data_IF_235965194589
#
_entry.id   IF_235965194589
#
_cell.length_a   1.000
_cell.length_b   1.000
_cell.length_c   1.000
_cell.angle_alpha   90.00
_cell.angle_beta   90.00
_cell.angle_gamma   90.00
#
_symmetry.space_group_name_H-M   'P 1'
#
loop_
_entity.id
_entity.type
_entity.pdbx_description
1 polymer ?
#
# COMPACT_ATOMS: atom_id res chain seq x y z
N UNK A 1 -22.86 -66.61 -89.19
CA UNK A 1 -21.54 -66.24 -88.66
C UNK A 1 -21.48 -64.94 -88.00
N UNK A 2 -20.39 -64.67 -86.73
CA UNK A 2 -20.30 -63.72 -86.12
C UNK A 2 -20.99 -62.27 -86.04
N UNK A 3 -21.14 -62.47 -84.47
CA UNK A 3 -21.94 -61.16 -83.77
C UNK A 3 -21.95 -61.14 -82.50
N UNK A 4 -20.35 -61.11 -81.42
CA UNK A 4 -20.09 -59.66 -81.38
C UNK A 4 -20.73 -59.49 -79.79
N UNK A 5 -19.91 -58.92 -78.71
CA UNK A 5 -19.93 -57.86 -78.07
C UNK A 5 -21.22 -57.81 -76.86
N UNK A 6 -20.55 -58.23 -75.41
CA UNK A 6 -20.98 -57.65 -74.22
C UNK A 6 -19.70 -57.85 -73.38
N UNK A 7 -18.98 -56.97 -72.58
CA UNK A 7 -18.06 -56.90 -71.30
C UNK A 7 -17.17 -56.20 -71.97
N UNK A 8 -17.11 -55.08 -71.12
CA UNK A 8 -15.65 -54.34 -71.67
C UNK A 8 -16.02 -52.46 -70.88
N UNK A 9 -17.04 -52.21 -69.96
CA UNK A 9 -17.58 -51.26 -69.88
C UNK A 9 -18.21 -50.78 -68.36
N UNK A 10 -16.75 -51.83 -67.22
CA UNK A 10 -16.78 -51.60 -65.48
C UNK A 10 -16.01 -51.26 -64.81
N UNK A 11 -14.79 -50.94 -65.59
CA UNK A 11 -13.62 -51.10 -65.09
C UNK A 11 -13.01 -49.73 -64.99
N UNK A 12 -13.10 -48.67 -65.46
CA UNK A 12 -12.90 -47.09 -65.46
C UNK A 12 -13.64 -46.06 -64.46
N UNK A 13 -15.07 -46.23 -64.34
CA UNK A 13 -16.03 -45.57 -63.55
C UNK A 13 -15.89 -45.50 -62.25
N UNK A 14 -15.28 -46.89 -61.70
CA UNK A 14 -14.82 -47.33 -60.28
C UNK A 14 -13.85 -47.11 -59.97
N UNK A 15 -12.63 -46.57 -60.82
CA UNK A 15 -11.41 -45.77 -59.95
C UNK A 15 -11.53 -44.40 -59.86
N UNK A 16 -12.41 -43.78 -60.92
CA UNK A 16 -12.77 -42.47 -60.66
C UNK A 16 -13.59 -42.07 -59.21
N UNK A 17 -14.50 -42.90 -59.23
CA UNK A 17 -15.20 -43.03 -57.88
C UNK A 17 -14.65 -43.11 -57.13
N UNK A 18 -13.80 -43.74 -56.45
CA UNK A 18 -12.69 -44.63 -55.46
C UNK A 18 -11.52 -43.08 -55.31
N UNK A 19 -10.96 -42.68 -56.20
CA UNK A 19 -9.97 -41.52 -56.03
C UNK A 19 -11.03 -40.23 -55.33
N UNK A 20 -12.16 -40.50 -55.78
CA UNK A 20 -12.94 -38.98 -55.47
C UNK A 20 -13.46 -38.89 -53.91
N UNK A 21 -13.75 -40.30 -53.60
CA UNK A 21 -13.70 -40.65 -52.17
C UNK A 21 -12.65 -40.78 -51.28
N UNK A 22 -11.63 -41.72 -51.80
CA UNK A 22 -10.22 -41.48 -51.19
C UNK A 22 -9.77 -39.48 -50.60
N UNK A 23 -10.28 -38.97 -52.05
CA UNK A 23 -9.49 -37.68 -51.29
C UNK A 23 -10.60 -36.93 -50.66
N UNK A 24 -11.97 -37.32 -50.59
CA UNK A 24 -12.89 -36.70 -49.36
C UNK A 24 -12.87 -36.79 -48.52
N UNK A 25 -12.47 -38.01 -48.05
CA UNK A 25 -11.96 -38.65 -46.86
C UNK A 25 -10.84 -38.37 -46.01
N UNK A 26 -9.98 -37.82 -46.68
CA UNK A 26 -8.77 -37.26 -46.48
C UNK A 26 -8.81 -35.79 -45.82
N UNK A 27 -9.71 -35.00 -46.24
CA UNK A 27 -10.32 -33.84 -46.25
C UNK A 27 -11.44 -33.61 -44.81
N UNK A 28 -11.56 -34.45 -44.48
CA UNK A 28 -12.43 -34.82 -43.07
C UNK A 28 -12.01 -35.53 -42.13
N UNK A 29 -10.66 -35.56 -42.44
CA UNK A 29 -9.72 -36.19 -41.08
C UNK A 29 -9.44 -35.01 -39.81
N UNK A 30 -9.48 -33.97 -40.27
CA UNK A 30 -8.82 -32.47 -39.80
C UNK A 30 -9.39 -32.12 -38.60
N UNK A 31 -9.88 -32.66 -38.09
CA UNK A 31 -10.26 -32.29 -36.41
C UNK A 31 -10.80 -33.43 -35.90
N UNK A 32 -9.53 -34.45 -35.16
CA UNK A 32 -9.79 -35.38 -34.55
C UNK A 32 -8.31 -35.46 -33.25
N UNK A 33 -7.53 -34.31 -33.27
CA UNK A 33 -6.24 -34.17 -32.01
C UNK A 33 -7.31 -34.48 -31.05
N UNK A 34 -7.37 -35.06 -30.59
CA UNK A 34 -7.60 -35.42 -29.10
C UNK A 34 -6.87 -34.80 -27.96
N UNK A 35 -6.45 -33.30 -28.09
CA UNK A 35 -5.42 -33.14 -27.24
C UNK A 35 -5.27 -33.39 -25.86
N UNK A 36 -4.95 -35.02 -25.37
CA UNK A 36 -4.34 -35.39 -24.10
C UNK A 36 -3.92 -34.08 -23.33
N UNK A 37 -4.04 -32.99 -23.37
CA UNK A 37 -4.26 -31.69 -22.60
C UNK A 37 -4.83 -32.30 -21.40
N UNK A 38 -3.85 -32.75 -20.06
CA UNK A 38 -5.14 -32.80 -19.30
C UNK A 38 -5.40 -31.91 -18.18
N UNK A 39 -6.53 -31.38 -18.44
CA UNK A 39 -7.35 -30.41 -17.88
C UNK A 39 -7.23 -30.54 -16.60
N UNK A 40 -6.13 -29.94 -16.08
CA UNK A 40 -5.91 -30.09 -14.13
C UNK A 40 -7.30 -29.17 -14.32
N UNK A 41 -8.29 -29.52 -14.13
CA UNK A 41 -9.15 -28.80 -12.83
C UNK A 41 -8.61 -28.78 -11.28
N UNK A 42 -7.55 -27.62 -11.70
CA UNK A 42 -7.41 -26.75 -10.84
C UNK A 42 -8.43 -26.02 -9.86
N UNK A 43 -9.27 -26.83 -8.87
CA UNK A 43 -9.75 -26.20 -7.25
C UNK A 43 -8.94 -25.13 -7.36
N UNK A 44 -9.54 -24.19 -7.22
CA UNK A 44 -9.28 -22.67 -6.67
C UNK A 44 -9.63 -22.34 -5.70
N UNK A 45 -9.88 -23.50 -4.56
CA UNK A 45 -10.05 -23.45 -3.58
C UNK A 45 -8.28 -24.00 -2.66
N UNK A 46 -7.60 -24.11 -3.10
CA UNK A 46 -6.53 -24.62 -2.51
C UNK A 46 -5.23 -23.98 -3.50
N UNK A 47 -3.84 -23.27 -2.41
CA UNK A 47 -2.92 -22.33 -3.55
C UNK A 47 -3.28 -21.32 -3.95
N UNK A 48 -4.02 -20.30 -3.76
CA UNK A 48 -3.81 -18.69 -3.95
C UNK A 48 -2.09 -18.97 -3.20
N UNK A 49 -1.15 -19.04 -4.41
CA UNK A 49 0.19 -18.75 -4.52
C UNK A 49 0.64 -17.56 -3.37
N UNK A 50 0.84 -17.81 -2.18
CA UNK A 50 1.55 -16.74 -0.97
C UNK A 50 1.92 -15.91 -2.34
N UNK A 51 1.75 -14.44 -2.38
CA UNK A 51 2.72 -13.63 -2.78
C UNK A 51 3.45 -12.92 -1.91
N UNK A 52 4.34 -14.06 -1.26
CA UNK A 52 5.36 -13.84 -0.25
C UNK A 52 5.71 -12.33 -0.98
N UNK A 53 6.04 -11.08 0.45
CA UNK A 53 7.16 -9.83 0.17
C UNK A 53 8.01 -9.91 -0.60
N UNK A 54 8.45 -9.24 -1.47
CA UNK A 54 9.51 -9.22 -2.64
C UNK A 54 10.60 -9.40 -1.72
N UNK A 55 11.22 -10.59 -1.39
CA UNK A 55 12.02 -11.16 -0.74
C UNK A 55 13.57 -10.83 -1.48
N UNK A 56 13.80 -10.44 -2.72
CA UNK A 56 14.91 -10.12 -3.42
C UNK A 56 14.73 -9.36 -4.52
N UNK A 57 15.70 -8.71 -5.07
CA UNK A 57 15.29 -7.91 -6.12
C UNK A 57 16.10 -6.31 -5.67
N UNK A 58 16.26 -5.28 -6.40
CA UNK A 58 16.38 -3.31 -6.44
C UNK A 58 15.03 -2.98 -7.22
N UNK A 59 15.01 -1.97 -6.49
CA UNK A 59 13.65 -0.91 -6.77
C UNK A 59 14.61 0.34 -7.42
N UNK A 60 14.43 1.16 -8.47
CA UNK A 60 15.02 2.34 -8.66
C UNK A 60 13.71 2.95 -8.10
N UNK A 61 14.37 4.14 -7.48
CA UNK A 61 13.22 5.20 -7.13
C UNK A 61 12.82 6.16 -7.42
N UNK A 62 11.32 6.21 -7.97
CA UNK A 62 10.68 6.79 -9.18
C UNK A 62 10.43 8.77 -7.80
N UNK A 63 9.64 9.55 -8.78
CA UNK A 63 9.32 10.26 -8.78
C UNK A 63 8.04 10.38 -7.42
N UNK A 64 8.10 10.91 -6.47
CA UNK A 64 6.36 10.50 -5.72
C UNK A 64 6.94 9.27 -4.36
N UNK A 65 7.81 8.52 -4.92
CA UNK A 65 8.28 7.59 -3.47
C UNK A 65 9.00 7.95 -2.41
N UNK A 66 8.10 7.27 -1.48
CA UNK A 66 9.19 7.66 -0.03
C UNK A 66 10.17 6.35 0.20
N UNK A 67 10.75 5.95 1.05
CA UNK A 67 11.39 5.20 1.60
C UNK A 67 10.28 4.05 2.39
N UNK A 68 9.43 4.86 3.11
CA UNK A 68 8.17 3.87 3.49
C UNK A 68 7.26 3.57 2.61
N UNK A 69 7.09 4.60 1.52
CA UNK A 69 5.91 4.13 0.50
C UNK A 69 6.44 3.12 -0.02
N UNK A 70 7.77 2.58 -0.74
CA UNK A 70 8.84 1.71 -1.18
C UNK A 70 8.29 0.38 -0.25
N UNK A 71 8.91 0.64 1.15
CA UNK A 71 8.62 -0.77 1.79
C UNK A 71 7.60 -0.92 2.43
N UNK A 72 6.31 -0.13 2.41
CA UNK A 72 5.22 -0.48 2.58
C UNK A 72 5.07 -1.30 1.16
N UNK A 73 5.23 -0.99 -0.21
CA UNK A 73 4.54 -2.15 -1.23
C UNK A 73 5.03 -3.19 -1.17
N UNK A 74 6.53 -3.50 -0.79
CA UNK A 74 7.14 -4.55 -0.53
C UNK A 74 6.87 -5.36 0.71
N UNK A 75 6.41 -4.86 1.31
CA UNK A 75 5.98 -5.69 2.53
C UNK A 75 7.18 -5.77 3.62
N UNK A 76 8.06 -4.85 3.51
CA UNK A 76 9.21 -4.31 4.03
C UNK A 76 9.02 -3.34 5.78
N UNK A 77 9.63 -3.78 6.54
CA UNK A 77 9.71 -2.64 7.62
C UNK A 77 11.05 -1.82 7.25
N UNK A 78 10.10 -0.15 7.42
CA UNK A 78 11.24 0.68 6.62
C UNK A 78 12.78 0.94 6.98
N UNK A 79 12.75 0.98 8.67
CA UNK A 79 13.70 0.96 9.19
C UNK A 79 14.72 -0.37 8.66
N UNK A 80 14.31 -1.55 8.49
CA UNK A 80 15.12 -2.30 8.22
C UNK A 80 15.59 -1.96 6.95
N UNK A 81 14.67 -1.57 5.92
CA UNK A 81 15.20 -1.43 4.80
C UNK A 81 15.98 -0.28 4.43
N UNK A 82 15.77 0.71 5.77
CA UNK A 82 17.09 1.76 5.51
C UNK A 82 18.02 1.30 5.59
N UNK A 83 18.63 0.12 7.00
CA UNK A 83 19.23 -0.21 7.53
C UNK A 83 20.26 -1.21 6.61
N UNK A 84 19.36 -1.95 5.74
CA UNK A 84 19.95 -2.74 4.37
C UNK A 84 20.46 -1.79 3.59
N UNK A 85 20.02 -0.90 3.36
CA UNK A 85 20.71 0.08 2.32
C UNK A 85 21.76 1.09 2.65
N UNK A 86 21.91 1.11 4.05
CA UNK A 86 23.09 2.13 4.66
C UNK A 86 22.17 3.57 4.33
N UNK A 87 20.73 3.68 5.00
CA UNK A 87 20.57 5.40 4.85
C UNK A 87 20.19 5.33 6.26
N UNK A 88 21.09 6.59 6.38
CA UNK A 88 20.59 7.29 7.64
C UNK A 88 19.24 8.09 7.83
N UNK A 89 18.59 8.55 8.91
CA UNK A 89 17.55 9.36 9.41
C UNK A 89 18.26 10.84 8.80
N UNK A 90 17.55 11.62 7.66
CA UNK A 90 16.56 11.65 8.11
C UNK A 90 15.11 10.52 7.10
N UNK A 91 16.29 9.74 6.57
CA UNK A 91 15.44 8.51 5.52
C UNK A 91 15.28 9.27 4.45
N UNK A 92 15.98 10.03 3.68
CA UNK A 92 15.81 10.69 2.30
C UNK A 92 16.42 9.86 1.28
N UNK A 93 15.27 9.88 0.60
CA UNK A 93 15.98 8.79 -0.90
C UNK A 93 15.93 9.78 -1.90
N UNK A 94 16.35 9.82 -2.95
CA UNK A 94 16.89 10.64 -4.30
C UNK A 94 15.95 9.60 -5.69
N UNK A 95 15.22 10.23 -6.67
CA UNK A 95 14.88 9.76 -7.27
C UNK A 95 16.10 9.25 -8.63
N UNK A 96 16.19 7.92 -9.08
CA UNK A 96 17.19 7.53 -9.27
C UNK A 96 17.74 6.36 -8.25
N UNK A 97 17.72 6.19 -7.36
CA UNK A 97 18.64 5.65 -6.19
C UNK A 97 18.71 4.18 -6.30
N UNK A 98 19.09 3.15 -6.06
CA UNK A 98 18.61 2.03 -6.33
C UNK A 98 18.45 1.37 -4.64
N UNK A 99 17.34 0.84 -4.53
CA UNK A 99 16.70 0.31 -3.11
C UNK A 99 17.30 -1.33 -3.28
N UNK A 100 18.10 -1.94 -2.69
CA UNK A 100 18.13 -3.45 -2.57
C UNK A 100 17.01 -4.00 -1.26
N UNK A 101 16.56 -4.96 -2.05
CA UNK A 101 15.98 -5.73 -0.95
C UNK A 101 16.87 -6.76 -1.04
N UNK A 102 16.97 -7.92 0.75
CA UNK A 102 17.93 -8.82 0.74
C UNK A 102 17.01 -9.98 0.94
N UNK A 103 17.03 -11.10 1.18
CA UNK A 103 16.09 -12.36 1.48
C UNK A 103 16.14 -12.61 2.92
N UNK A 104 15.09 -11.88 3.15
CA UNK A 104 13.86 -11.84 4.40
C UNK A 104 15.17 -10.89 5.21
N UNK A 105 14.39 -9.79 5.60
CA UNK A 105 14.12 -9.24 7.36
C UNK A 105 13.24 -9.72 8.16
N UNK A 106 13.56 -10.95 8.34
CA UNK A 106 13.29 -11.35 9.57
C UNK A 106 14.30 -11.26 10.67
N UNK A 107 13.81 -10.84 11.57
CA UNK A 107 15.11 -10.35 12.50
C UNK A 107 15.94 -11.47 13.16
N UNK A 108 16.77 -11.77 12.81
CA UNK A 108 17.58 -12.53 13.12
C UNK A 108 18.57 -11.24 14.48
N UNK A 109 18.54 -11.84 15.82
CA UNK A 109 19.66 -10.75 16.78
C UNK A 109 20.90 -10.63 16.37
N UNK A 110 21.02 -9.66 16.14
CA UNK A 110 22.41 -9.36 15.88
C UNK A 110 23.08 -9.26 17.24
N UNK A 111 23.75 -10.02 17.82
CA UNK A 111 24.62 -10.43 18.95
C UNK A 111 25.18 -8.68 19.10
N UNK A 112 25.29 -8.06 20.14
CA UNK A 112 26.12 -6.92 20.86
C UNK A 112 27.30 -7.09 20.07
N UNK A 113 27.39 -6.19 19.15
CA UNK A 113 29.03 -5.90 19.59
C UNK A 113 29.02 -4.37 19.57
N UNK A 114 30.01 -3.96 20.92
CA UNK A 114 29.60 -2.71 21.50
C UNK A 114 30.85 -2.21 20.66
N UNK A 115 30.46 -0.74 20.10
CA UNK A 115 31.45 0.33 19.70
C UNK A 115 32.09 1.26 21.08
N UNK A 116 33.69 0.96 21.06
CA UNK A 116 34.09 1.66 22.33
C UNK A 116 33.59 3.23 22.18
N UNK A 117 33.24 3.85 22.85
CA UNK A 117 33.30 5.45 23.02
C UNK A 117 34.46 5.74 23.07
N UNK A 118 34.74 6.68 21.60
CA UNK A 118 36.02 7.76 22.16
C UNK A 118 35.19 9.22 22.22
N UNK A 119 35.27 9.87 23.35
CA UNK A 119 34.93 11.23 23.55
C UNK A 119 36.03 12.13 22.80
N UNK A 120 35.15 13.19 22.01
CA UNK A 120 35.81 14.44 22.18
C UNK A 120 35.68 15.38 23.37
N UNK A 121 36.89 16.19 23.87
CA UNK A 121 36.76 17.02 25.28
C UNK A 121 35.82 18.16 24.45
N UNK A 122 35.08 18.70 25.60
CA UNK A 122 34.92 19.65 25.86
C UNK A 122 36.26 20.97 25.81
N UNK A 123 35.93 22.07 24.84
CA UNK A 123 36.56 23.24 25.18
C UNK A 123 35.35 24.74 24.58
N UNK A 124 34.63 25.16 25.66
CA UNK A 124 33.67 26.32 25.32
C UNK A 124 34.57 27.75 25.86
N UNK A 125 35.24 28.86 25.23
CA UNK A 125 35.35 29.73 25.27
C UNK A 125 34.18 30.88 26.15
N UNK A 126 34.10 30.96 27.73
CA UNK A 126 33.46 31.65 27.66
C UNK A 126 33.57 32.91 28.15
N UNK A 127 32.46 34.10 28.11
CA UNK A 127 32.52 35.52 28.51
C UNK A 127 33.08 36.79 27.48
N UNK A 128 32.36 37.84 27.53
CA UNK A 128 31.46 38.34 28.95
C UNK A 128 30.04 39.31 28.35
N UNK A 129 29.59 39.50 29.40
CA UNK A 129 28.24 40.03 29.65
C UNK A 129 28.68 41.63 29.87
N UNK A 130 28.02 42.60 29.15
CA UNK A 130 28.23 44.04 29.54
C UNK A 130 26.66 44.43 30.08
N UNK A 131 26.08 45.39 30.23
CA UNK A 131 24.60 45.67 30.50
C UNK A 131 24.63 47.19 29.92
N UNK A 132 23.81 47.42 28.99
CA UNK A 132 23.41 48.84 28.25
C UNK A 132 21.82 49.04 28.86
N UNK A 133 21.63 49.23 29.68
CA UNK A 133 20.67 50.82 29.76
C UNK A 133 19.80 50.89 28.21
N UNK A 134 18.15 51.10 28.98
CA UNK A 134 17.36 51.99 28.27
C UNK A 134 16.91 53.36 28.34
N UNK A 135 16.67 54.09 27.31
CA UNK A 135 15.60 55.23 27.65
C UNK A 135 14.27 55.15 26.59
N UNK A 136 13.41 56.20 27.57
CA UNK A 136 12.01 55.71 27.19
C UNK A 136 11.19 55.90 26.38
N UNK A 137 9.56 55.53 26.68
CA UNK A 137 8.68 55.27 26.07
C UNK A 137 8.35 56.95 24.98
N UNK A 138 7.34 56.32 23.99
CA UNK A 138 6.67 57.33 23.31
C UNK A 138 5.15 56.10 23.22
N UNK A 139 4.38 57.04 23.80
CA UNK A 139 2.84 56.94 23.70
C UNK A 139 2.03 57.32 22.91
N UNK A 140 1.99 56.86 21.73
CA UNK A 140 0.61 56.96 20.95
C UNK A 140 -0.52 56.42 21.09
N UNK A 141 -1.60 56.61 21.89
CA UNK A 141 -3.26 55.99 21.54
C UNK A 141 -3.85 55.94 20.52
N UNK A 142 -3.84 54.73 19.71
CA UNK A 142 -5.11 54.85 18.69
C UNK A 142 -6.06 53.70 19.50
N UNK A 143 -7.18 54.10 19.49
CA UNK A 143 -8.21 53.16 19.89
C UNK A 143 -8.91 52.14 18.88
N UNK A 144 -7.91 51.40 18.29
CA UNK A 144 -8.27 50.07 17.54
C UNK A 144 -9.32 49.15 18.87
N UNK A 145 -10.70 49.16 18.90
CA UNK A 145 -11.68 48.29 19.46
C UNK A 145 -11.32 46.85 19.46
N UNK A 146 -10.85 46.04 20.39
CA UNK A 146 -10.27 44.67 20.32
C UNK A 146 -11.73 43.99 20.05
N UNK A 147 -12.39 43.62 19.13
CA UNK A 147 -13.33 42.77 18.75
C UNK A 147 -12.64 41.49 19.06
N UNK A 148 -12.93 41.46 20.79
CA UNK A 148 -12.78 40.29 21.41
C UNK A 148 -13.68 38.94 20.88
N UNK A 149 -12.68 38.30 19.66
CA UNK A 149 -13.12 37.15 19.26
C UNK A 149 -13.21 36.33 20.11
N UNK A 150 -13.99 36.11 20.95
CA UNK A 150 -14.17 35.18 22.00
C UNK A 150 -14.13 33.82 21.21
N UNK A 151 -13.10 32.87 21.46
CA UNK A 151 -13.24 31.37 20.79
C UNK A 151 -14.31 31.06 20.76
N UNK A 152 -15.27 30.56 20.04
CA UNK A 152 -16.42 29.47 19.93
C UNK A 152 -15.79 28.45 20.51
N UNK A 153 -15.53 27.92 21.89
CA UNK A 153 -15.35 26.86 22.78
C UNK A 153 -16.47 26.08 21.94
N UNK A 154 -16.30 25.48 20.82
CA UNK A 154 -17.09 24.10 20.43
C UNK A 154 -16.78 23.47 21.45
N UNK A 155 -17.20 22.62 22.23
CA UNK A 155 -16.76 21.02 22.76
C UNK A 155 -16.26 20.44 21.89
N UNK A 156 -14.58 20.19 21.98
CA UNK A 156 -14.24 19.27 21.40
C UNK A 156 -14.26 17.67 21.50
N UNK A 157 -15.72 17.32 21.16
CA UNK A 157 -16.39 15.45 21.49
C UNK A 157 -14.94 14.64 21.73
N UNK A 158 -15.04 14.63 23.21
CA UNK A 158 -13.37 13.52 23.12
C UNK A 158 -13.50 12.13 22.67
N UNK A 159 -12.63 12.24 21.07
CA UNK A 159 -12.72 10.98 20.04
C UNK A 159 -12.36 10.01 21.61
N UNK A 160 -12.90 9.31 20.89
CA UNK A 160 -12.88 8.02 21.65
C UNK A 160 -11.65 6.95 21.68
N UNK A 161 -11.06 6.97 22.37
CA UNK A 161 -9.99 5.78 22.31
C UNK A 161 -9.83 4.63 22.97
N UNK A 162 -8.93 3.90 22.40
CA UNK A 162 -8.54 2.68 22.83
C UNK A 162 -7.15 2.77 24.17
N UNK A 163 -7.54 1.74 25.09
CA UNK A 163 -6.71 1.48 25.91
C UNK A 163 -5.09 1.75 25.10
N UNK A 164 -5.06 0.86 23.87
CA UNK A 164 -3.83 1.07 23.22
C UNK A 164 -3.38 2.69 22.47
N UNK A 165 -4.76 3.55 22.55
CA UNK A 165 -4.67 5.01 21.93
C UNK A 165 -5.08 5.37 20.62
N UNK A 166 -5.69 4.47 20.25
CA UNK A 166 -6.25 4.25 18.50
C UNK A 166 -7.37 4.50 19.10
N UNK A 167 -8.30 5.86 17.98
CA UNK A 167 -9.29 5.96 17.63
C UNK A 167 -9.97 5.26 16.02
N UNK A 168 -11.18 5.45 16.30
CA UNK A 168 -11.43 4.87 15.06
C UNK A 168 -11.89 5.77 14.06
N UNK A 169 -11.23 5.41 12.27
CA UNK A 169 -10.55 6.11 11.21
C UNK A 169 -11.72 6.86 10.80
N UNK A 170 -12.75 6.27 10.86
CA UNK A 170 -14.18 6.64 10.10
C UNK A 170 -15.48 5.75 10.90
N UNK A 171 -16.72 6.43 10.70
CA UNK A 171 -18.01 5.65 11.21
C UNK A 171 -18.32 4.85 10.45
N UNK A 172 -19.26 3.73 10.10
CA UNK A 172 -19.69 2.83 9.19
C UNK A 172 -19.27 1.63 9.73
N UNK A 173 -20.39 0.86 8.50
CA UNK A 173 -20.14 -0.89 8.68
C UNK A 173 -19.00 -1.54 8.72
N UNK A 174 -18.58 -2.37 9.24
CA UNK A 174 -17.02 -3.46 8.89
C UNK A 174 -17.46 -3.73 7.24
N UNK A 175 -17.28 -3.80 6.48
CA UNK A 175 -17.80 -4.53 5.47
C UNK A 175 -16.43 -5.70 4.67
N UNK A 176 -15.39 -5.52 4.84
CA UNK A 176 -13.94 -6.16 4.87
C UNK A 176 -13.33 -6.63 5.86
N UNK A 177 -12.86 -7.81 6.57
CA UNK A 177 -12.38 -7.99 7.70
C UNK A 177 -10.83 -8.13 7.24
N UNK A 178 -10.17 -8.37 8.02
CA UNK A 178 -8.59 -8.42 7.90
C UNK A 178 -8.60 -9.67 8.02
N UNK A 179 -7.57 -11.06 7.09
CA UNK A 179 -7.23 -11.87 6.35
C UNK A 179 -5.66 -12.19 6.87
N UNK A 180 -5.06 -13.35 7.32
CA UNK A 180 -3.96 -13.28 8.00
C UNK A 180 -3.12 -14.23 6.68
N UNK A 181 -3.93 -15.15 5.88
CA UNK A 181 -3.68 -16.42 4.89
C UNK A 181 -4.01 -15.94 3.19
N UNK A 182 -2.71 -15.36 2.99
CA UNK A 182 -2.50 -15.04 1.63
C UNK A 182 -3.04 -13.70 0.98
N UNK A 183 -3.09 -12.57 1.89
CA UNK A 183 -3.30 -10.97 1.29
C UNK A 183 -4.69 -10.81 0.48
N UNK A 184 -6.17 -11.50 1.13
CA UNK A 184 -6.97 -11.23 0.70
C UNK A 184 -7.26 -9.80 0.71
N UNK A 185 -7.01 -9.90 2.27
CA UNK A 185 -7.10 -8.29 3.12
C UNK A 185 -6.36 -7.88 4.22
N UNK A 186 -5.62 -6.80 4.05
CA UNK A 186 -4.66 -6.69 4.53
C UNK A 186 -4.31 -5.34 5.96
N UNK A 187 -6.13 -5.31 6.06
CA UNK A 187 -6.89 -4.43 6.80
C UNK A 187 -8.19 -4.76 6.99
N UNK A 188 -8.93 -3.58 7.69
CA UNK A 188 -10.40 -3.29 7.26
C UNK A 188 -11.04 -2.48 6.21
N UNK A 189 -12.12 -3.10 5.91
CA UNK A 189 -13.07 -2.06 4.71
C UNK A 189 -14.04 -1.64 5.71
N UNK A 190 -14.33 -0.31 6.05
CA UNK A 190 -15.46 0.34 6.45
C UNK A 190 -16.05 1.42 5.22
N UNK A 191 -17.39 0.81 5.46
CA UNK A 191 -18.41 1.45 4.45
C UNK A 191 -18.69 2.63 4.51
N UNK A 192 -19.15 3.61 4.27
CA UNK A 192 -19.19 5.02 4.38
C UNK A 192 -19.74 5.98 2.81
N UNK A 193 -20.02 7.50 2.97
CA UNK A 193 -20.44 7.98 2.20
C UNK A 193 -18.96 9.05 0.98
N UNK A 194 -19.60 9.38 -0.05
CA UNK A 194 -18.50 9.99 -0.83
C UNK A 194 -18.39 11.21 -0.21
N UNK A 195 -16.77 11.59 0.61
CA UNK A 195 -16.75 12.67 1.10
C UNK A 195 -16.84 13.12 2.63
N UNK A 196 -17.16 11.32 3.26
CA UNK A 196 -17.21 11.38 4.59
C UNK A 196 -15.24 11.22 5.31
N UNK A 197 -15.50 12.23 6.19
CA UNK A 197 -14.26 12.58 6.65
C UNK A 197 -13.67 10.99 7.37
N UNK A 198 -12.62 10.95 7.05
CA UNK A 198 -11.63 10.07 7.15
C UNK A 198 -10.47 10.72 8.32
N UNK A 199 -10.18 10.69 9.57
CA UNK A 199 -9.67 11.21 10.78
C UNK A 199 -8.32 9.89 10.70
N UNK A 200 -7.23 10.87 11.30
CA UNK A 200 -6.08 10.47 11.87
C UNK A 200 -6.36 9.22 12.92
N UNK A 201 -5.95 7.71 13.02
CA UNK A 201 -6.31 6.34 13.98
C UNK A 201 -5.70 6.92 15.16
N UNK A 202 -4.41 7.88 15.01
CA UNK A 202 -3.83 8.04 16.32
C UNK A 202 -2.09 9.18 15.77
N UNK A 203 -2.01 9.78 16.79
CA UNK A 203 -0.87 10.90 16.28
C UNK A 203 0.32 11.04 15.76
N UNK A 204 0.95 11.27 15.05
CA UNK A 204 2.33 10.78 13.88
C UNK A 204 2.42 11.82 12.84
N UNK A 205 3.45 11.71 12.08
CA UNK A 205 4.02 12.20 11.14
C UNK A 205 3.66 11.61 9.93
N UNK A 206 2.66 12.26 8.73
CA UNK A 206 2.45 11.93 7.60
C UNK A 206 4.12 11.31 6.54
N UNK A 207 3.92 10.50 6.67
CA UNK A 207 5.39 9.52 5.94
C UNK A 207 4.80 9.21 4.50
N UNK A 208 3.58 9.49 3.59
CA UNK A 208 3.02 9.43 2.61
C UNK A 208 2.11 9.98 2.18
N UNK A 209 1.89 10.35 1.18
CA UNK A 209 0.07 11.51 0.62
C UNK A 209 0.64 11.32 -0.40
N UNK A 210 -0.28 10.39 -1.36
CA UNK A 210 -0.54 10.58 -2.84
C UNK A 210 -1.16 8.66 -3.43
N UNK A 211 -1.14 8.53 -4.79
CA UNK A 211 -1.60 7.76 -5.12
C UNK A 211 -0.46 6.60 -6.22
N UNK A 212 0.69 6.61 -5.73
CA UNK A 212 1.79 6.37 -6.50
C UNK A 212 1.78 4.56 -5.79
N UNK A 213 0.99 3.96 -4.93
CA UNK A 213 0.64 3.11 -4.33
C UNK A 213 -0.34 2.32 -4.97
N UNK A 214 -0.18 0.75 -6.08
CA UNK A 214 -1.83 0.18 -6.98
C UNK A 214 -2.28 -0.34 -5.66
N UNK A 215 -3.00 -0.07 -6.32
CA UNK A 215 -4.52 -1.09 -5.38
C UNK A 215 -4.87 -0.54 -3.73
N UNK A 216 -4.25 0.76 -3.52
CA UNK A 216 -4.50 1.36 -2.47
C UNK A 216 -5.65 2.94 -2.90
N UNK A 217 -5.85 3.22 -4.13
CA UNK A 217 -5.69 4.76 -4.72
C UNK A 217 -5.08 5.73 -4.31
N UNK A 218 -5.87 6.88 -3.89
CA UNK A 218 -5.06 7.72 -3.17
C UNK A 218 -4.51 7.57 -1.52
N UNK A 219 -3.56 7.59 -0.98
CA UNK A 219 -3.46 6.89 0.39
C UNK A 219 -2.64 7.92 0.75
N UNK A 220 -3.37 7.68 1.97
CA UNK A 220 -2.13 8.35 2.98
C UNK A 220 -1.60 7.23 4.46
N UNK A 221 0.06 7.58 4.72
CA UNK A 221 0.11 6.24 5.27
C UNK A 221 0.99 7.81 6.72
N UNK A 222 0.66 7.08 7.88
CA UNK A 222 0.92 7.89 9.01
C UNK A 222 2.05 6.97 9.89
N UNK A 223 2.90 7.31 10.09
CA UNK A 223 4.23 7.08 11.07
C UNK A 223 3.72 7.23 12.44
N UNK A 224 3.54 6.16 13.47
CA UNK A 224 3.12 6.93 14.97
C UNK A 224 3.84 6.16 15.40
N UNK A 225 5.03 5.41 15.51
CA UNK A 225 6.10 5.35 16.28
C UNK A 225 7.30 4.66 15.51
N UNK A 226 8.33 3.93 15.98
CA UNK A 226 9.01 3.20 15.50
C UNK A 226 8.45 1.79 15.02
N UNK A 227 7.76 1.75 15.83
CA UNK A 227 7.19 0.03 15.67
C UNK A 227 5.66 0.28 14.54
N UNK A 228 5.08 1.20 14.74
CA UNK A 228 3.80 1.49 14.77
C UNK A 228 3.58 2.07 13.17
N UNK A 229 3.16 1.81 11.68
CA UNK A 229 2.34 2.57 10.94
C UNK A 229 0.95 2.54 10.49
N UNK A 230 -0.10 3.03 10.10
CA UNK A 230 -1.07 2.83 9.46
C UNK A 230 -1.47 3.64 8.15
N UNK A 231 -2.25 3.36 7.53
CA UNK A 231 -2.52 3.84 6.04
C UNK A 231 -3.80 3.88 5.74
N UNK A 232 -4.25 4.27 4.86
CA UNK A 232 -6.17 5.45 4.31
C UNK A 232 -6.12 5.13 3.59
N UNK A 233 -6.57 4.52 2.53
CA UNK A 233 -6.53 4.31 1.29
C UNK A 233 -8.19 4.52 0.63
N UNK A 234 -8.13 4.16 -0.89
CA UNK A 234 -9.80 4.78 -1.30
C UNK A 234 -9.90 6.05 -1.09
N UNK A 235 -9.62 7.12 -0.95
CA UNK A 235 -9.72 8.21 -0.42
C UNK A 235 -9.82 9.14 -1.28
N UNK A 236 -10.78 10.24 -1.67
CA UNK A 236 -11.15 11.32 -3.14
C UNK A 236 -10.73 11.91 -3.16
N UNK A 237 -9.70 12.89 -1.84
CA UNK A 237 -9.28 13.63 -1.68
C UNK A 237 -8.50 13.85 -0.54
N UNK A 238 -6.77 13.77 -0.42
CA UNK A 238 -5.98 14.12 0.42
C UNK A 238 -5.99 15.77 1.23
N UNK A 239 -6.11 15.82 2.49
CA UNK A 239 -6.21 17.33 3.25
C UNK A 239 -5.02 17.47 3.77
N UNK A 240 -4.04 16.53 3.64
CA UNK A 240 -2.66 16.16 4.26
C UNK A 240 -1.48 15.96 3.55
N UNK A 241 -0.37 16.63 3.59
CA UNK A 241 1.05 16.03 2.89
C UNK A 241 2.30 15.51 3.50
N UNK A 242 3.29 14.94 2.84
CA UNK A 242 4.22 14.43 3.50
C UNK A 242 5.05 15.16 4.77
N UNK A 243 5.37 14.81 6.15
CA UNK A 243 6.12 15.38 6.71
C UNK A 243 5.02 16.25 7.58
N UNK A 244 3.97 16.40 7.38
CA UNK A 244 2.88 16.87 8.03
C UNK A 244 3.06 16.10 9.80
N UNK A 245 2.34 16.91 10.42
CA UNK A 245 2.39 16.09 12.13
C UNK A 245 0.68 16.30 12.09
N UNK A 246 0.08 15.70 12.55
CA UNK A 246 -1.37 15.26 13.31
C UNK A 246 -1.59 14.54 13.99
N UNK A 247 -2.74 14.97 14.92
CA UNK A 247 -2.88 14.33 15.66
C UNK A 247 -4.24 13.56 15.65
N UNK A 248 -4.11 12.65 17.11
CA UNK A 248 -5.53 11.81 16.99
C UNK A 248 -6.53 12.56 16.52
N UNK A 249 -7.88 11.75 16.20
CA UNK A 249 -8.91 11.92 15.35
C UNK A 249 -8.66 13.45 14.62
N UNK A 250 -7.73 13.87 14.20
CA UNK A 250 -7.74 15.00 12.83
C UNK A 250 -8.20 14.44 11.54
N UNK A 251 -9.05 15.17 11.22
CA UNK A 251 -9.30 15.11 9.71
C UNK A 251 -8.38 14.92 8.95
N UNK A 252 -7.88 14.20 7.89
CA UNK A 252 -6.62 13.57 6.70
C UNK A 252 -6.98 13.39 5.53
N UNK A 253 -8.36 13.26 5.16
CA UNK A 253 -8.79 13.13 3.61
C UNK A 253 -10.23 13.19 4.24
N UNK A 254 -10.31 12.65 2.99
CA UNK A 254 -12.20 12.37 2.73
C UNK A 254 -12.39 11.29 1.87
N UNK A 255 -13.10 10.69 2.17
CA UNK A 255 -13.54 9.08 1.93
C UNK A 255 -14.33 9.43 0.28
N UNK A 256 -13.60 8.27 -0.42
CA UNK A 256 -14.03 7.52 -1.91
C UNK A 256 -14.27 6.56 -2.45
N UNK A 257 -13.63 6.74 -3.43
CA UNK A 257 -13.58 5.04 -4.49
C UNK A 257 -12.76 4.86 -5.36
N UNK A 258 -11.33 5.92 -4.65
CA UNK A 258 -10.26 5.37 -5.83
C UNK A 258 -9.28 4.26 -5.90
N UNK A 259 -9.11 3.42 -7.09
CA UNK A 259 -8.83 2.27 -7.22
C UNK A 259 -9.78 1.30 -6.38
N UNK A 260 -10.55 1.32 -6.41
CA UNK A 260 -11.89 0.45 -6.09
C UNK A 260 -12.89 0.26 -6.55
N UNK A 261 -14.31 -0.39 -6.39
CA UNK A 261 -15.63 -0.60 -6.75
C UNK A 261 -16.44 -0.01 -6.45
N UNK A 262 -16.50 0.30 -5.14
CA UNK A 262 -17.41 1.20 -4.14
C UNK A 262 -16.97 2.21 -2.96
N UNK A 263 -17.40 2.93 -2.76
CA UNK A 263 -17.13 4.21 -1.39
C UNK A 263 -16.73 3.36 -0.11
N UNK A 264 -15.72 3.29 0.33
CA UNK A 264 -15.14 2.31 1.29
C UNK A 264 -13.79 3.35 1.68
N UNK A 265 -13.63 2.93 3.39
CA UNK A 265 -12.30 3.24 3.47
C UNK A 265 -11.62 1.74 3.85
N UNK A 266 -10.16 1.69 3.13
CA UNK A 266 -9.37 1.06 3.53
C UNK A 266 -8.72 1.12 4.47
N UNK A 267 -8.61 0.72 5.85
CA UNK A 267 -7.40 1.26 6.48
C UNK A 267 -6.87 -0.29 7.32
N UNK A 268 -5.33 0.17 7.07
CA UNK A 268 -4.51 -0.98 7.81
C UNK A 268 -3.53 -0.58 9.25
N UNK A 269 -2.82 -1.36 9.91
CA UNK A 269 -2.37 -0.84 10.76
C UNK A 269 -1.28 -2.23 10.57
N UNK A 270 -0.03 -1.64 10.28
CA UNK A 270 1.33 -2.42 10.65
C UNK A 270 2.22 -2.37 11.69
N UNK A 271 2.41 -3.57 12.19
CA UNK A 271 3.92 -3.58 13.16
C UNK A 271 5.11 -4.10 12.36
N UNK A 272 5.99 -3.22 13.16
CA UNK A 272 7.68 -3.82 11.99
C UNK A 272 7.33 -4.05 10.68
N UNK A 273 6.65 -3.23 9.71
CA UNK A 273 5.95 -3.68 8.62
C UNK A 273 5.46 -4.49 8.01
N UNK A 274 4.74 -5.48 8.98
CA UNK A 274 4.34 -6.78 8.68
C UNK A 274 2.27 -6.35 9.31
N UNK A 275 1.74 -6.10 8.38
CA UNK A 275 -0.46 -6.02 8.50
C UNK A 275 -0.45 -6.72 9.92
N UNK A 276 -1.15 -6.02 10.83
CA UNK A 276 -1.94 -6.89 11.75
C UNK A 276 -3.61 -6.53 11.83
N UNK A 277 -4.06 -7.11 12.67
CA UNK A 277 -5.50 -7.12 12.66
C UNK A 277 -5.88 -6.16 13.49
N UNK A 278 -6.40 -4.76 12.97
CA UNK A 278 -6.49 -3.31 13.21
C UNK A 278 -7.66 -3.81 14.64
N UNK A 279 -8.68 -4.79 14.42
CA UNK A 279 -9.63 -5.14 15.56
C UNK A 279 -9.22 -5.01 16.81
N UNK A 280 -7.70 -5.83 16.69
CA UNK A 280 -7.11 -5.76 17.78
C UNK A 280 -6.70 -4.26 19.09
N UNK A 281 -6.82 -3.68 18.11
CA UNK A 281 -6.28 -1.76 18.33
C UNK A 281 -7.14 -0.97 18.40
N UNK A 282 -8.23 -1.14 17.74
CA UNK A 282 -9.20 0.28 17.78
C UNK A 282 -10.48 -0.50 19.00
N UNK A 283 -11.35 0.83 19.78
CA UNK A 283 -12.10 1.12 20.51
C UNK A 283 -12.99 -0.56 20.01
N UNK A 284 -13.46 -1.39 21.16
CA UNK A 284 -14.47 -1.76 21.17
C UNK A 284 -16.04 -1.45 20.47
N UNK A 285 -16.63 -1.66 19.67
CA UNK A 285 -18.19 -1.11 19.10
C UNK A 285 -18.82 -2.35 19.15
#
# INVERSE_FOLDING_TARGET
MSFTANQGRFCSGMLRNVLVLAVLSTVLAGCASSHSGNVQVVDRNNAAAQRQPVTSGQYRVQRGDTLYSIAFRYGWDWKALAAHNAIAAPYMIRVGQVIRFGSGSSSRPVATSSPSASTPVVTTPSRPTTPVQAPPARTTTQPSTPVVVTPATTPVEPVQRSATGWAWPASGAIIGRFSSNGSLNKGIDIAGELGQPVLAASGGSVVYAGSGLRGYGELVIIKHSDTYVSAYGHNRRLLVREGQQVKVGQQIAEMGSTGTDRVKLHFEIRRQGKPVDPMQYLPRR
#
